data_IF_719559165586
#
_entry.id   IF_719559165586
#
_cell.length_a   1.000
_cell.length_b   1.000
_cell.length_c   1.000
_cell.angle_alpha   90.00
_cell.angle_beta   90.00
_cell.angle_gamma   90.00
#
_symmetry.space_group_name_H-M   'P 1'
#
loop_
_entity.id
_entity.type
_entity.pdbx_description
1 polymer ?
#
# COMPACT_ATOMS: atom_id res chain seq x y z
N UNK A 1 19.53 -22.47 -9.49
CA UNK A 1 18.41 -21.64 -9.89
C UNK A 1 17.99 -20.86 -8.74
N UNK A 2 17.98 -19.67 -8.08
CA UNK A 2 17.20 -19.13 -6.92
C UNK A 2 15.77 -19.10 -7.46
N UNK A 3 14.64 -19.48 -5.94
CA UNK A 3 13.52 -18.59 -6.36
C UNK A 3 13.07 -17.40 -7.23
N UNK A 4 13.76 -16.46 -7.26
CA UNK A 4 13.71 -14.93 -7.82
C UNK A 4 14.22 -15.21 -9.10
N UNK A 5 14.97 -16.41 -9.79
CA UNK A 5 15.56 -16.25 -11.28
C UNK A 5 13.57 -16.92 -11.77
N UNK A 6 12.67 -17.60 -11.08
CA UNK A 6 11.78 -17.37 -11.67
C UNK A 6 11.36 -16.65 -12.00
N UNK A 7 10.73 -15.26 -10.84
CA UNK A 7 10.71 -13.88 -10.88
C UNK A 7 10.83 -13.33 -12.01
N UNK A 8 11.97 -13.32 -13.24
CA UNK A 8 12.56 -12.52 -13.86
C UNK A 8 11.75 -13.37 -15.44
N UNK A 9 10.92 -14.41 -15.04
CA UNK A 9 10.08 -14.84 -16.09
C UNK A 9 8.82 -14.27 -16.16
N UNK A 10 8.16 -13.52 -15.36
CA UNK A 10 6.86 -12.91 -15.38
C UNK A 10 6.39 -11.72 -16.51
N UNK A 11 5.91 -11.61 -17.27
CA UNK A 11 5.83 -10.28 -18.39
C UNK A 11 5.25 -9.54 -17.46
N UNK A 12 5.64 -8.16 -17.51
CA UNK A 12 4.99 -6.74 -17.37
C UNK A 12 4.02 -6.68 -18.52
N UNK A 13 2.80 -7.25 -17.94
CA UNK A 13 1.51 -6.62 -18.69
C UNK A 13 0.46 -6.04 -17.60
N UNK A 14 -0.40 -5.12 -18.59
CA UNK A 14 -1.65 -4.36 -17.87
C UNK A 14 -2.84 -5.55 -17.98
N UNK A 15 -3.70 -5.51 -16.58
CA UNK A 15 -5.18 -5.92 -17.29
C UNK A 15 -5.09 -7.00 -17.24
N UNK A 16 -6.15 -7.70 -16.59
CA UNK A 16 -7.60 -8.38 -16.88
C UNK A 16 -7.04 -10.01 -16.24
N UNK A 17 -7.57 -10.64 -15.34
CA UNK A 17 -7.40 -11.70 -15.26
C UNK A 17 -7.12 -12.87 -16.11
N UNK A 18 -6.23 -13.87 -16.06
CA UNK A 18 -5.64 -14.75 -16.75
C UNK A 18 -4.03 -15.85 -16.35
N UNK A 19 -3.94 -15.67 -14.95
CA UNK A 19 -2.56 -15.69 -14.45
C UNK A 19 -2.60 -17.19 -14.49
N UNK A 20 -4.01 -17.83 -13.94
CA UNK A 20 -4.47 -19.21 -13.75
C UNK A 20 -4.26 -20.12 -14.46
N UNK A 21 -3.70 -19.75 -15.77
CA UNK A 21 -3.58 -21.08 -16.97
C UNK A 21 -2.19 -21.10 -17.62
N UNK A 22 -1.36 -20.00 -17.06
CA UNK A 22 -0.14 -20.14 -17.98
C UNK A 22 1.18 -21.15 -17.24
N UNK A 23 0.88 -21.45 -16.11
CA UNK A 23 1.64 -22.26 -15.19
C UNK A 23 1.55 -24.27 -15.34
N UNK A 24 0.28 -23.95 -15.90
CA UNK A 24 -0.20 -25.66 -16.47
C UNK A 24 1.07 -25.92 -17.27
N UNK A 25 1.68 -25.53 -18.48
CA UNK A 25 2.34 -26.68 -19.67
C UNK A 25 3.91 -26.92 -19.37
N UNK A 26 4.28 -27.94 -19.00
CA UNK A 26 5.74 -28.14 -19.74
C UNK A 26 6.51 -28.73 -18.48
N UNK A 27 6.83 -29.66 -17.83
CA UNK A 27 7.52 -31.03 -17.74
C UNK A 27 8.01 -31.74 -16.62
N UNK A 28 7.14 -32.88 -17.40
CA UNK A 28 6.89 -34.03 -16.13
C UNK A 28 8.43 -34.87 -16.11
N UNK A 29 9.14 -34.62 -15.38
CA UNK A 29 10.77 -35.55 -14.77
C UNK A 29 10.82 -36.02 -13.16
N UNK A 30 10.79 -36.75 -13.11
CA UNK A 30 10.48 -37.35 -11.27
C UNK A 30 11.54 -36.70 -10.67
N UNK A 31 10.46 -36.47 -9.58
CA UNK A 31 11.11 -36.05 -8.12
C UNK A 31 10.74 -34.84 -7.22
N UNK A 32 9.35 -35.07 -7.11
CA UNK A 32 8.28 -34.09 -6.62
C UNK A 32 8.31 -33.58 -5.26
N UNK A 33 8.90 -33.05 -3.78
CA UNK A 33 8.34 -32.62 -2.82
C UNK A 33 9.56 -31.06 -2.80
N UNK A 34 10.61 -30.78 -3.42
CA UNK A 34 11.03 -29.70 -3.19
C UNK A 34 10.32 -28.60 -4.39
N UNK A 35 9.98 -28.79 -5.50
CA UNK A 35 8.85 -28.04 -6.13
C UNK A 35 7.96 -27.45 -6.00
N UNK A 36 7.00 -27.88 -5.12
CA UNK A 36 5.81 -27.48 -4.16
C UNK A 36 6.22 -26.50 -3.39
N UNK A 37 7.10 -26.69 -2.51
CA UNK A 37 7.72 -25.79 -1.53
C UNK A 37 8.03 -24.55 -2.41
N UNK A 38 8.99 -24.54 -3.29
CA UNK A 38 9.64 -23.29 -3.42
C UNK A 38 8.02 -22.26 -4.24
N UNK A 39 7.13 -23.35 -5.31
CA UNK A 39 6.38 -22.58 -5.58
C UNK A 39 5.23 -21.92 -4.68
N UNK A 40 5.06 -22.56 -3.35
CA UNK A 40 4.52 -22.42 -2.16
C UNK A 40 5.26 -20.56 -2.08
N UNK A 41 6.12 -20.87 -2.13
CA UNK A 41 7.40 -19.54 -1.32
C UNK A 41 7.23 -18.14 -2.72
N UNK A 42 7.04 -18.89 -3.88
CA UNK A 42 6.83 -17.89 -4.89
C UNK A 42 5.94 -16.76 -4.62
N UNK A 43 4.52 -17.95 -4.32
CA UNK A 43 3.34 -17.26 -4.80
C UNK A 43 3.16 -16.71 -3.17
N UNK A 44 3.55 -16.60 -1.85
CA UNK A 44 3.84 -15.62 -0.40
C UNK A 44 4.72 -14.68 -1.06
N UNK A 45 5.62 -14.69 -1.82
CA UNK A 45 6.36 -13.42 -1.98
C UNK A 45 5.40 -12.26 -3.17
N UNK A 46 5.02 -12.69 -4.31
CA UNK A 46 4.15 -12.30 -5.16
C UNK A 46 3.11 -11.75 -4.24
N UNK A 47 2.39 -12.37 -3.38
CA UNK A 47 1.59 -11.81 -2.54
C UNK A 47 1.90 -10.70 -1.77
N UNK A 48 2.76 -10.69 -1.00
CA UNK A 48 3.17 -9.26 -0.24
C UNK A 48 3.81 -7.86 -1.23
N UNK A 49 4.30 -8.45 -2.27
CA UNK A 49 4.58 -7.12 -3.44
C UNK A 49 3.43 -6.36 -3.52
N UNK A 50 2.70 -7.53 -4.06
CA UNK A 50 1.03 -6.69 -4.44
C UNK A 50 0.62 -6.20 -3.00
N UNK A 51 0.72 -6.37 -2.44
CA UNK A 51 -0.23 -5.92 -0.90
C UNK A 51 0.23 -4.57 -0.40
N UNK A 52 1.66 -4.48 -0.66
CA UNK A 52 2.82 -3.72 -0.35
C UNK A 52 2.24 -2.60 -1.65
N UNK A 53 2.55 -2.95 -2.57
CA UNK A 53 2.51 -1.73 -3.83
C UNK A 53 0.64 -1.61 -3.42
N UNK A 54 -0.35 -2.43 -3.40
CA UNK A 54 -1.67 -2.02 -2.96
C UNK A 54 -1.70 -1.05 -2.02
N UNK A 55 -0.59 -0.88 -0.73
CA UNK A 55 -1.24 -0.64 0.41
C UNK A 55 -0.45 1.07 0.09
N UNK A 56 0.60 1.01 -0.60
CA UNK A 56 1.59 2.42 -0.99
C UNK A 56 0.43 3.30 -1.71
N UNK A 57 -0.28 2.58 -2.92
CA UNK A 57 -0.90 3.39 -3.45
C UNK A 57 -2.10 3.85 -3.40
N UNK A 58 -2.85 3.37 -2.20
CA UNK A 58 -3.95 3.64 -1.62
C UNK A 58 -3.54 4.39 -0.67
N UNK A 59 -2.56 4.33 -0.12
CA UNK A 59 -2.26 5.37 1.34
C UNK A 59 -1.53 6.65 0.74
N UNK A 60 -0.45 6.35 0.06
CA UNK A 60 0.54 7.21 -0.44
C UNK A 60 -0.28 8.47 -1.52
N UNK A 61 -0.72 7.56 -2.57
CA UNK A 61 -1.22 8.19 -3.88
C UNK A 61 -0.23 7.48 -5.24
N UNK A 62 -1.20 7.75 -6.36
CA UNK A 62 -0.11 7.17 -7.69
C UNK A 62 0.28 8.21 -8.60
N UNK A 63 0.51 9.53 -8.02
CA UNK A 63 0.77 10.79 -8.72
C UNK A 63 1.94 10.71 -9.75
N UNK A 64 2.63 11.65 -10.09
CA UNK A 64 3.61 11.69 -10.77
C UNK A 64 5.04 11.54 -9.89
N UNK A 65 4.23 12.73 -8.92
CA UNK A 65 5.44 13.04 -7.81
C UNK A 65 5.53 12.08 -6.45
N UNK A 66 4.69 11.34 -6.72
CA UNK A 66 4.67 9.72 -5.84
C UNK A 66 5.08 8.68 -6.28
N UNK A 67 5.39 8.39 -7.57
CA UNK A 67 5.45 7.22 -8.31
C UNK A 67 6.76 6.79 -8.17
N UNK A 68 8.00 7.16 -7.57
CA UNK A 68 9.02 7.20 -7.02
C UNK A 68 8.84 6.20 -6.05
N UNK A 69 8.22 6.18 -5.33
CA UNK A 69 7.79 5.12 -3.96
C UNK A 69 7.47 3.86 -4.82
N UNK A 70 6.32 3.75 -5.35
CA UNK A 70 6.40 2.28 -6.25
C UNK A 70 7.16 1.77 -7.16
N UNK A 71 7.95 2.70 -7.48
CA UNK A 71 9.28 2.14 -8.38
C UNK A 71 10.54 1.51 -7.99
N UNK A 72 10.75 2.44 -6.51
CA UNK A 72 11.80 2.54 -5.28
C UNK A 72 11.67 0.31 -5.22
N UNK A 73 9.75 0.58 -5.16
CA UNK A 73 9.78 -1.11 -4.23
C UNK A 73 9.78 -2.18 -5.18
N UNK A 74 9.63 -2.07 -6.45
CA UNK A 74 9.84 -2.65 -7.68
C UNK A 74 11.51 -2.75 -8.02
N UNK A 75 12.17 -1.67 -7.75
CA UNK A 75 13.46 -1.95 -7.74
C UNK A 75 14.40 -3.08 -6.74
N UNK A 76 13.95 -2.35 -5.41
CA UNK A 76 14.27 -3.46 -4.49
C UNK A 76 14.00 -4.67 -4.41
N UNK A 77 12.69 -5.29 -4.65
CA UNK A 77 12.30 -6.60 -4.91
C UNK A 77 12.61 -7.43 -6.19
N UNK A 78 13.33 -6.43 -6.92
CA UNK A 78 14.15 -6.90 -8.13
C UNK A 78 15.46 -7.43 -7.97
N UNK A 79 16.29 -6.28 -7.15
CA UNK A 79 17.67 -6.76 -6.57
C UNK A 79 17.69 -8.04 -5.37
N UNK A 80 16.31 -7.91 -4.87
CA UNK A 80 16.54 -8.99 -3.94
C UNK A 80 16.32 -10.42 -4.51
N UNK A 81 17.27 -10.31 -5.68
CA UNK A 81 17.24 -12.06 -6.28
C UNK A 81 18.42 -12.85 -5.41
N UNK A 82 19.18 -12.40 -4.92
CA UNK A 82 20.38 -13.24 -3.74
C UNK A 82 19.06 -13.76 -2.76
N UNK A 83 19.46 -15.27 -2.63
CA UNK A 83 18.93 -15.82 -1.72
C UNK A 83 18.85 -15.58 -0.15
N UNK A 84 20.01 -15.17 0.06
CA UNK A 84 21.16 -14.95 1.40
C UNK A 84 19.74 -13.51 2.00
N UNK A 85 19.23 -12.92 1.26
CA UNK A 85 18.68 -11.59 1.37
C UNK A 85 17.23 -11.25 1.36
N UNK A 86 16.92 -12.85 0.59
CA UNK A 86 15.27 -12.30 0.00
C UNK A 86 14.72 -12.54 1.14
N UNK A 87 14.69 -13.30 1.98
CA UNK A 87 13.80 -13.62 2.86
C UNK A 87 13.60 -12.56 4.25
N UNK A 88 14.57 -11.71 4.70
CA UNK A 88 15.05 -10.75 5.19
C UNK A 88 14.06 -9.36 4.66
N UNK A 89 14.46 -9.27 3.34
CA UNK A 89 13.53 -8.24 2.71
C UNK A 89 12.13 -8.38 2.18
N UNK A 90 11.26 -9.87 2.77
CA UNK A 90 10.33 -10.46 2.14
C UNK A 90 9.63 -9.97 3.80
N UNK A 91 10.42 -10.44 4.91
CA UNK A 91 9.83 -9.82 6.46
C UNK A 91 9.73 -8.35 6.43
N UNK A 92 10.54 -7.76 6.00
CA UNK A 92 11.06 -6.44 5.93
C UNK A 92 9.76 -5.59 5.20
N UNK A 93 9.16 -5.79 3.81
CA UNK A 93 8.12 -5.38 2.77
C UNK A 93 6.57 -5.88 4.13
N UNK A 94 6.67 -6.76 4.39
CA UNK A 94 5.24 -7.44 5.70
C UNK A 94 4.87 -6.36 6.22
N UNK A 95 6.04 -6.39 7.23
CA UNK A 95 6.30 -5.20 8.76
C UNK A 95 5.98 -3.65 8.50
N UNK A 96 6.64 -3.32 6.85
CA UNK A 96 6.12 -1.76 6.69
C UNK A 96 4.86 -1.90 6.05
N UNK A 97 3.94 -2.89 5.11
CA UNK A 97 3.09 -3.20 5.11
C UNK A 97 1.93 -3.14 6.01
N UNK A 98 2.50 -3.71 7.09
CA UNK A 98 1.50 -3.43 8.63
C UNK A 98 1.66 -1.91 9.36
N UNK A 99 2.57 -1.44 9.71
CA UNK A 99 3.08 -0.28 9.92
C UNK A 99 2.08 1.09 8.97
N UNK A 100 2.41 0.89 7.95
CA UNK A 100 1.41 2.17 6.85
C UNK A 100 0.05 1.44 7.23
N UNK A 101 -0.77 0.54 7.18
CA UNK A 101 -2.29 0.24 7.09
C UNK A 101 -2.68 0.38 8.42
N UNK A 102 -1.49 0.59 9.73
CA UNK A 102 -1.92 0.71 10.90
C UNK A 102 -2.28 2.05 11.27
N UNK A 103 -0.86 2.65 10.54
CA UNK A 103 -0.87 4.16 11.31
C UNK A 103 -1.60 5.03 10.21
N UNK A 104 -2.76 4.25 8.72
CA UNK A 104 -3.80 4.96 8.33
C UNK A 104 -5.11 4.86 8.65
N UNK A 105 -5.18 3.41 9.34
CA UNK A 105 -6.54 3.39 10.27
C UNK A 105 -6.56 3.85 11.64
N UNK A 106 -5.14 4.71 12.27
CA UNK A 106 -5.71 5.10 13.69
C UNK A 106 -5.83 6.81 13.08
N UNK A 107 -5.08 7.04 11.85
CA UNK A 107 -5.58 8.27 11.32
C UNK A 107 -7.11 8.68 11.08
N UNK A 108 -7.77 7.21 10.28
CA UNK A 108 -9.16 7.56 9.90
C UNK A 108 -10.01 7.16 11.36
N UNK A 109 -9.53 6.75 12.26
CA UNK A 109 -10.17 6.37 13.81
C UNK A 109 -10.35 7.96 14.16
N UNK A 110 -9.07 8.27 14.54
CA UNK A 110 -9.30 10.28 14.59
C UNK A 110 -9.85 11.11 14.15
N UNK A 111 -9.84 11.43 12.98
CA UNK A 111 -10.93 11.61 12.05
C UNK A 111 -12.39 11.07 12.62
N UNK A 112 -12.99 9.94 12.60
CA UNK A 112 -14.43 9.81 12.74
C UNK A 112 -14.50 10.25 14.20
N UNK A 113 -13.85 10.10 15.41
CA UNK A 113 -14.19 10.95 16.66
C UNK A 113 -13.55 12.49 16.78
N UNK A 114 -14.07 13.05 15.60
CA UNK A 114 -13.77 14.32 15.30
C UNK A 114 -12.58 15.10 15.87
N UNK A 115 -11.64 14.34 16.50
CA UNK A 115 -10.48 14.91 16.80
C UNK A 115 -9.52 15.79 16.17
N UNK A 116 -9.21 15.40 15.11
CA UNK A 116 -8.39 15.73 13.94
C UNK A 116 -8.76 16.58 13.21
N UNK A 117 -10.23 17.45 13.42
CA UNK A 117 -10.90 18.44 12.49
C UNK A 117 -10.84 19.59 13.37
N UNK A 118 -9.94 20.85 12.63
CA UNK A 118 -9.98 22.00 13.37
C UNK A 118 -11.53 22.57 12.76
N UNK A 119 -12.35 22.55 14.31
CA UNK A 119 -13.75 23.08 14.21
C UNK A 119 -13.46 25.02 14.24
N UNK A 120 -12.66 25.50 14.09
CA UNK A 120 -12.47 27.07 14.46
C UNK A 120 -12.99 27.51 13.52
N UNK A 121 -13.36 26.84 12.45
CA UNK A 121 -13.53 27.91 11.35
C UNK A 121 -15.35 27.15 11.40
N UNK A 122 -15.89 26.31 11.82
CA UNK A 122 -17.24 26.45 11.83
C UNK A 122 -18.27 26.64 13.26
N UNK A 123 -17.08 26.73 14.13
CA UNK A 123 -17.74 27.55 15.49
C UNK A 123 -17.82 29.22 15.09
N UNK A 124 -16.83 29.44 14.26
CA UNK A 124 -17.16 30.92 13.95
C UNK A 124 -18.40 30.89 12.80
N UNK A 125 -18.44 30.26 11.80
CA UNK A 125 -19.62 30.16 11.28
C UNK A 125 -20.83 29.74 12.20
N UNK A 126 -21.31 29.22 13.07
CA UNK A 126 -22.31 28.94 13.68
C UNK A 126 -22.33 30.21 14.71
N UNK A 127 -21.19 30.48 15.24
CA UNK A 127 -21.11 32.43 16.08
C UNK A 127 -21.95 33.40 15.11
N UNK A 128 -21.41 33.53 13.97
CA UNK A 128 -21.92 34.28 13.20
C UNK A 128 -22.96 34.37 12.34
N UNK A 129 -24.05 32.94 12.40
CA UNK A 129 -25.13 33.19 12.36
C UNK A 129 -25.94 33.25 13.27
N UNK A 130 -25.15 33.16 14.72
CA UNK A 130 -26.27 33.20 15.90
C UNK A 130 -26.18 34.92 16.29
N UNK A 131 -25.13 35.38 15.86
CA UNK A 131 -25.23 36.72 16.35
C UNK A 131 -26.09 37.50 15.48
N UNK A 132 -26.20 37.24 14.05
CA UNK A 132 -27.31 37.80 12.87
C UNK A 132 -28.07 37.57 13.56
N UNK A 133 -28.90 36.40 13.48
CA UNK A 133 -30.04 36.03 14.30
C UNK A 133 -30.66 36.96 15.42
N UNK A 134 -30.07 37.65 16.19
CA UNK A 134 -30.33 38.70 17.56
C UNK A 134 -29.77 39.96 16.93
N UNK A 135 -29.49 39.91 15.53
CA UNK A 135 -29.00 41.57 15.21
C UNK A 135 -27.90 42.23 15.44
N UNK A 136 -26.94 41.09 16.13
CA UNK A 136 -25.71 41.56 16.84
C UNK A 136 -24.57 40.95 15.47
N UNK A 137 -23.42 42.12 15.15
CA UNK A 137 -22.09 41.47 14.79
C UNK A 137 -21.51 41.04 15.51
N UNK A 138 -20.48 40.09 14.92
CA UNK A 138 -19.33 39.46 15.62
C UNK A 138 -18.26 40.47 15.58
N UNK A 139 -17.27 40.60 16.64
CA UNK A 139 -16.03 41.65 16.79
C UNK A 139 -14.54 41.47 15.56
N UNK A 140 -14.57 41.99 15.40
CA UNK A 140 -13.16 42.26 14.41
C UNK A 140 -11.93 41.31 15.15
N UNK A 141 -11.96 40.68 16.11
CA UNK A 141 -11.27 39.99 16.26
C UNK A 141 -11.65 38.53 15.67
N UNK A 142 -12.53 37.88 14.86
CA UNK A 142 -13.14 37.26 14.46
C UNK A 142 -13.31 37.29 12.93
N UNK A 143 -12.96 38.58 12.35
CA UNK A 143 -12.72 38.85 10.77
C UNK A 143 -11.62 37.83 10.31
N UNK A 144 -11.31 37.39 9.74
CA UNK A 144 -11.03 36.77 8.64
C UNK A 144 -9.53 37.39 8.18
#
# INVERSE_FOLDING_TARGET
>A
MGVLGLLRLLPFYTGVSDLSFTIANEIKIGGQWKEREMASEVFQVAKVYRHLLKSVKKHIGNDENKRHFTDYITQEFHKASDPSTAQQKIKLARDYTYLLNSVHHHKDLLFSYNIAIDRSDEVQRTLKKSAASVGLQLPDVYQP
#
